data_IF_522670225265
#
_entry.id   IF_522670225265
#
_cell.length_a   1.000
_cell.length_b   1.000
_cell.length_c   1.000
_cell.angle_alpha   90.00
_cell.angle_beta   90.00
_cell.angle_gamma   90.00
#
_symmetry.space_group_name_H-M   'P 1'
#
loop_
_entity.id
_entity.type
_entity.pdbx_description
1 polymer ?
#
# COMPACT_ATOMS: atom_id res chain seq x y z
N UNK A 1 -5.25 19.88 -43.76
CA UNK A 1 -4.31 19.25 -44.41
C UNK A 1 -3.67 17.79 -42.96
N UNK A 2 -3.19 16.78 -43.23
CA UNK A 2 -2.88 15.46 -42.62
C UNK A 2 -1.85 16.43 -41.39
N UNK A 3 -0.89 17.04 -41.92
CA UNK A 3 0.63 17.26 -41.28
C UNK A 3 -0.07 18.44 -40.27
N UNK A 4 -1.29 18.89 -40.14
CA UNK A 4 -1.60 19.80 -39.59
C UNK A 4 -2.43 18.91 -38.48
N UNK A 5 -3.06 18.45 -38.26
CA UNK A 5 -3.81 17.45 -37.26
C UNK A 5 -2.72 16.36 -36.94
N UNK A 6 -2.07 15.81 -37.36
CA UNK A 6 -0.88 15.40 -36.36
C UNK A 6 -0.12 16.83 -35.25
N UNK A 7 0.48 17.15 -35.92
CA UNK A 7 1.02 18.45 -35.04
C UNK A 7 0.16 19.13 -33.48
N UNK A 8 -1.43 19.25 -33.91
CA UNK A 8 -2.57 19.58 -33.28
C UNK A 8 -2.45 18.45 -31.84
N UNK A 9 -1.95 17.18 -32.44
CA UNK A 9 -2.41 15.74 -31.17
C UNK A 9 -0.97 15.87 -30.48
N UNK A 10 -0.16 16.98 -30.56
CA UNK A 10 1.16 17.06 -30.25
C UNK A 10 0.64 17.99 -29.05
N UNK A 11 0.04 19.00 -29.24
CA UNK A 11 -0.63 19.97 -28.23
C UNK A 11 -1.60 19.29 -27.42
N UNK A 12 -1.22 18.31 -26.98
CA UNK A 12 -2.05 17.79 -25.62
C UNK A 12 -1.63 18.64 -24.71
N UNK A 13 -2.33 19.77 -24.04
CA UNK A 13 -1.87 20.59 -22.50
C UNK A 13 -0.69 19.34 -21.37
N UNK A 14 -0.22 20.00 -21.47
CA UNK A 14 0.72 19.43 -20.42
C UNK A 14 -0.04 19.89 -19.20
N UNK A 15 -0.80 18.97 -18.49
CA UNK A 15 -1.79 19.14 -17.44
C UNK A 15 -0.87 18.30 -16.15
N UNK A 16 -1.25 19.24 -14.84
CA UNK A 16 -0.57 17.92 -13.64
C UNK A 16 -1.17 17.54 -13.54
N UNK A 17 -1.45 16.68 -12.38
CA UNK A 17 -2.14 15.34 -11.90
C UNK A 17 -2.99 15.81 -10.64
N UNK A 18 -2.94 17.28 -10.66
CA UNK A 18 -3.39 18.06 -9.39
C UNK A 18 -4.65 18.71 -9.81
N UNK A 19 -5.15 18.55 -11.74
CA UNK A 19 -5.87 19.13 -12.80
C UNK A 19 -6.26 18.30 -12.90
N UNK A 20 -6.37 17.05 -12.86
CA UNK A 20 -7.41 15.74 -13.10
C UNK A 20 -8.31 15.74 -12.60
N UNK A 21 -9.42 16.04 -13.44
CA UNK A 21 -10.98 15.84 -13.11
C UNK A 21 -11.65 14.86 -12.40
N UNK A 22 -11.93 14.78 -11.02
CA UNK A 22 -12.57 13.39 -10.59
C UNK A 22 -13.82 12.28 -11.55
N UNK A 23 -13.72 11.20 -11.81
CA UNK A 23 -13.63 9.92 -12.78
C UNK A 23 -12.62 10.23 -13.67
N UNK A 24 -12.18 10.66 -14.32
CA UNK A 24 -10.96 11.19 -15.58
C UNK A 24 -10.29 10.07 -15.30
N UNK A 25 -9.35 9.46 -16.16
CA UNK A 25 -8.38 8.58 -16.41
C UNK A 25 -7.39 9.55 -17.25
N UNK A 26 -5.77 9.75 -16.83
CA UNK A 26 -5.11 10.09 -17.68
C UNK A 26 -3.68 9.31 -17.77
N UNK A 27 -3.06 9.15 -18.18
CA UNK A 27 -1.98 8.65 -18.78
C UNK A 27 -0.49 9.69 -18.00
N UNK A 28 0.22 8.54 -16.86
CA UNK A 28 1.46 9.86 -16.60
C UNK A 28 2.78 9.96 -17.61
N UNK A 29 3.11 10.91 -17.56
CA UNK A 29 4.09 11.23 -18.78
C UNK A 29 5.39 11.13 -17.95
N UNK A 30 5.50 12.27 -16.95
CA UNK A 30 6.64 12.32 -16.50
C UNK A 30 6.44 12.18 -14.42
N UNK A 31 7.14 11.96 -13.95
CA UNK A 31 7.27 11.94 -12.40
C UNK A 31 8.82 12.96 -12.01
N UNK A 32 8.30 14.25 -11.56
CA UNK A 32 8.95 15.06 -10.85
C UNK A 32 9.26 14.99 -9.46
N UNK A 33 10.12 15.42 -8.61
CA UNK A 33 10.68 15.72 -7.77
C UNK A 33 12.28 15.15 -7.70
N UNK A 34 12.87 14.91 -6.50
CA UNK A 34 14.26 14.57 -6.98
C UNK A 34 14.69 13.54 -5.65
N UNK A 35 15.61 12.91 -5.33
CA UNK A 35 16.24 11.70 -4.47
C UNK A 35 14.84 11.23 -4.17
N UNK A 36 14.67 10.71 -2.26
CA UNK A 36 13.86 10.15 -2.00
C UNK A 36 12.45 10.36 -2.43
N UNK A 37 12.07 11.63 -2.58
CA UNK A 37 10.79 11.91 -2.83
C UNK A 37 10.11 11.03 -4.24
N UNK A 38 10.82 11.49 -5.15
CA UNK A 38 10.95 10.21 -6.83
C UNK A 38 10.99 9.16 -6.45
N UNK A 39 11.40 8.31 -5.71
CA UNK A 39 11.46 7.00 -5.51
C UNK A 39 10.43 6.60 -4.37
N UNK A 40 9.77 7.33 -4.03
CA UNK A 40 8.53 7.46 -3.10
C UNK A 40 7.44 7.28 -4.30
N UNK A 41 7.52 8.36 -4.98
CA UNK A 41 6.24 8.21 -6.26
C UNK A 41 6.69 7.06 -7.51
N UNK A 42 7.65 6.44 -7.56
CA UNK A 42 7.56 5.26 -7.99
C UNK A 42 7.76 3.57 -7.70
N UNK A 43 7.95 3.97 -6.18
CA UNK A 43 7.05 2.49 -5.25
C UNK A 43 5.82 2.50 -5.35
N UNK A 44 5.13 3.90 -4.75
CA UNK A 44 3.70 3.78 -5.12
C UNK A 44 3.00 3.79 -6.38
N UNK A 45 3.73 3.25 -7.41
CA UNK A 45 3.75 2.97 -9.11
C UNK A 45 3.03 4.17 -9.49
N UNK A 46 3.34 5.43 -9.41
CA UNK A 46 3.18 6.10 -9.73
C UNK A 46 4.52 6.49 -11.26
N UNK A 47 4.37 5.63 -11.93
CA UNK A 47 5.61 5.61 -13.02
C UNK A 47 4.90 6.02 -14.67
N UNK A 48 6.00 6.43 -15.17
CA UNK A 48 5.85 7.18 -16.86
C UNK A 48 4.85 6.09 -17.63
N UNK A 49 3.81 6.00 -18.19
CA UNK A 49 2.95 5.22 -18.69
C UNK A 49 2.11 4.29 -18.23
N UNK A 50 1.81 4.48 -17.04
CA UNK A 50 0.70 4.11 -15.94
C UNK A 50 -0.31 4.57 -16.12
N UNK A 51 -1.84 4.52 -16.06
CA UNK A 51 -2.94 5.08 -16.70
C UNK A 51 -3.33 5.71 -14.93
N UNK A 52 -3.62 6.74 -14.37
CA UNK A 52 -3.89 6.93 -12.86
C UNK A 52 -5.57 7.68 -12.85
N UNK A 53 -6.35 7.38 -12.20
CA UNK A 53 -8.12 7.67 -11.83
C UNK A 53 -7.74 9.00 -11.16
N UNK A 54 -8.93 9.86 -11.14
CA UNK A 54 -9.24 10.75 -9.85
C UNK A 54 -10.46 10.21 -9.53
N UNK A 55 -10.41 9.51 -8.48
CA UNK A 55 -11.53 9.13 -7.55
C UNK A 55 -11.86 9.88 -6.93
N UNK A 56 -11.46 10.75 -5.50
CA UNK A 56 -11.82 11.73 -4.90
C UNK A 56 -11.13 12.37 -4.42
N UNK A 57 -11.51 13.97 -3.67
CA UNK A 57 -10.92 14.67 -3.03
C UNK A 57 -11.48 14.25 -1.36
N UNK A 58 -10.85 14.46 -0.39
CA UNK A 58 -10.68 14.76 1.14
C UNK A 58 -11.82 15.54 1.11
N UNK A 59 -12.57 15.25 2.23
CA UNK A 59 -13.60 16.58 2.79
C UNK A 59 -12.99 17.84 2.68
N UNK A 60 -11.66 18.35 2.70
CA UNK A 60 -10.98 19.69 2.94
C UNK A 60 -10.22 20.01 1.91
N UNK A 61 -10.69 19.07 0.76
CA UNK A 61 -9.59 19.12 -0.54
C UNK A 61 -8.26 18.76 -1.06
N UNK A 62 -7.85 18.14 0.49
CA UNK A 62 -6.61 17.63 0.06
C UNK A 62 -6.07 16.33 1.61
N UNK A 63 -6.15 15.51 1.15
CA UNK A 63 -5.25 15.09 0.10
C UNK A 63 -5.59 14.39 -0.95
N UNK A 64 -5.80 13.77 -2.21
CA UNK A 64 -6.72 13.68 -3.37
C UNK A 64 -6.25 11.70 -2.88
N UNK A 65 -7.36 11.19 -3.95
CA UNK A 65 -7.45 9.79 -3.66
C UNK A 65 -7.47 9.42 -5.21
N UNK A 66 -6.38 8.67 -5.86
CA UNK A 66 -6.23 8.29 -7.02
C UNK A 66 -6.53 6.98 -7.05
N UNK A 67 -6.72 6.36 -8.08
CA UNK A 67 -6.59 4.58 -8.62
C UNK A 67 -5.78 4.97 -9.50
N UNK A 68 -4.65 3.13 -8.89
CA UNK A 68 -3.48 2.79 -9.83
C UNK A 68 -3.70 1.85 -10.28
N UNK A 69 -3.95 0.96 -11.65
CA UNK A 69 -3.57 -0.27 -11.78
C UNK A 69 -5.19 -0.61 -11.44
N UNK A 70 -4.95 -1.29 -10.65
CA UNK A 70 -5.94 -1.80 -9.05
C UNK A 70 -6.37 -1.57 -7.76
N UNK A 71 -5.39 -0.89 -7.33
CA UNK A 71 -5.41 -0.31 -5.88
C UNK A 71 -5.98 1.47 -5.70
N UNK A 72 -6.11 1.65 -4.60
CA UNK A 72 -6.43 3.39 -4.47
C UNK A 72 -5.16 3.69 -3.44
N UNK A 73 -4.50 5.40 -3.81
CA UNK A 73 -3.59 5.71 -2.95
C UNK A 73 -4.03 7.24 -3.00
N UNK A 74 -3.23 7.74 -1.86
CA UNK A 74 -3.57 9.29 -1.81
C UNK A 74 -2.67 9.73 -2.03
N UNK A 75 -2.75 11.38 -2.43
CA UNK A 75 -1.47 11.79 -2.34
C UNK A 75 -1.93 13.35 -1.84
N UNK A 76 -1.00 14.08 -1.19
CA UNK A 76 -0.94 15.76 -1.25
C UNK A 76 -1.34 16.18 -2.64
N UNK A 77 -2.18 17.22 -2.75
CA UNK A 77 -2.12 18.16 -4.20
C UNK A 77 -0.65 18.79 -4.62
N UNK A 78 0.18 19.17 -3.50
CA UNK A 78 1.37 19.64 -3.51
C UNK A 78 2.31 18.33 -4.23
N UNK A 79 1.92 17.40 -3.95
CA UNK A 79 2.93 16.26 -4.92
C UNK A 79 2.29 15.51 -6.24
N UNK A 80 0.92 15.42 -5.81
CA UNK A 80 -0.16 15.66 -7.59
C UNK A 80 0.86 16.52 -8.22
N UNK A 81 0.89 17.87 -8.59
CA UNK A 81 1.17 19.16 -8.75
C UNK A 81 2.58 18.63 -9.63
N UNK A 82 3.14 17.74 -9.34
CA UNK A 82 4.99 17.69 -9.75
C UNK A 82 4.78 16.55 -10.83
N UNK A 83 3.32 15.54 -11.02
CA UNK A 83 3.06 14.63 -11.96
C UNK A 83 2.59 15.16 -12.73
N UNK A 84 3.26 15.11 -14.32
CA UNK A 84 2.46 15.51 -15.25
C UNK A 84 2.15 14.39 -16.39
N UNK A 85 1.15 14.73 -16.66
CA UNK A 85 -0.03 13.94 -17.18
C UNK A 85 -0.44 14.12 -18.81
N UNK A 86 -0.89 13.10 -19.43
CA UNK A 86 -1.49 13.34 -21.03
C UNK A 86 -2.33 12.03 -21.35
N UNK A 87 -3.42 12.66 -22.10
CA UNK A 87 -4.45 11.81 -22.78
C UNK A 87 -5.63 11.37 -21.76
N UNK A 88 -5.99 12.92 -21.11
CA UNK A 88 -6.99 12.50 -20.37
C UNK A 88 -8.32 12.07 -20.44
N UNK A 89 -8.75 11.39 -20.48
CA UNK A 89 -10.49 10.42 -20.79
C UNK A 89 -11.44 9.85 -20.00
N UNK A 90 -12.16 9.66 -20.22
CA UNK A 90 -13.58 9.01 -19.63
C UNK A 90 -12.68 7.64 -18.84
N UNK A 91 -13.06 7.38 -17.30
CA UNK A 91 -13.01 6.18 -16.97
C UNK A 91 -13.37 5.17 -17.85
N UNK A 92 -12.73 3.82 -18.39
CA UNK A 92 -13.36 2.68 -19.29
C UNK A 92 -13.65 1.82 -17.81
N UNK A 93 -14.87 1.65 -17.34
CA UNK A 93 -15.24 0.46 -16.25
C UNK A 93 -15.04 -1.00 -16.88
N UNK A 94 -13.85 -1.31 -17.19
CA UNK A 94 -13.58 -2.50 -17.81
C UNK A 94 -14.53 -3.60 -16.26
N UNK A 95 -15.64 -3.85 -16.20
CA UNK A 95 -16.28 -5.07 -15.68
C UNK A 95 -15.56 -6.12 -16.12
N UNK A 96 -14.22 -6.44 -14.79
CA UNK A 96 -13.47 -7.75 -15.09
C UNK A 96 -14.39 -8.81 -14.66
N UNK A 97 -14.98 -9.26 -15.14
CA UNK A 97 -15.79 -10.66 -15.30
C UNK A 97 -14.56 -11.64 -14.91
N UNK A 98 -14.15 -11.77 -13.76
CA UNK A 98 -12.82 -12.77 -13.56
C UNK A 98 -13.51 -13.73 -13.69
N UNK A 99 -13.07 -14.89 -14.99
CA UNK A 99 -13.72 -16.42 -14.60
C UNK A 99 -13.58 -16.86 -13.85
N UNK A 100 -14.72 -17.15 -12.87
CA UNK A 100 -14.62 -18.30 -12.27
C UNK A 100 -14.11 -19.77 -12.22
N UNK A 101 -13.23 -19.73 -12.96
CA UNK A 101 -12.69 -20.79 -13.26
C UNK A 101 -11.91 -21.18 -11.97
N UNK A 102 -12.32 -22.40 -10.53
CA UNK A 102 -12.12 -22.76 -9.90
C UNK A 102 -10.23 -23.32 -10.32
N UNK A 103 -9.36 -22.50 -9.81
CA UNK A 103 -7.97 -22.72 -9.65
C UNK A 103 -7.49 -23.70 -8.75
N UNK A 104 -7.56 -24.91 -9.34
CA UNK A 104 -6.53 -26.11 -8.27
C UNK A 104 -5.75 -25.33 -7.98
N UNK A 105 -5.95 -25.01 -6.53
CA UNK A 105 -4.67 -24.46 -5.48
C UNK A 105 -3.65 -26.06 -5.42
N UNK A 106 -2.45 -25.68 -6.12
CA UNK A 106 -1.52 -26.95 -5.81
C UNK A 106 -1.00 -27.31 -4.87
N UNK A 107 -1.89 -26.58 -3.78
CA UNK A 107 -1.67 -27.56 -2.24
C UNK A 107 -0.30 -26.78 -1.67
N UNK A 108 -0.58 -25.88 -0.90
CA UNK A 108 0.15 -25.51 -0.03
C UNK A 108 1.00 -26.62 0.82
N UNK A 109 2.26 -26.71 0.43
CA UNK A 109 3.19 -28.16 0.84
C UNK A 109 3.08 -28.59 2.69
N UNK A 110 1.95 -28.38 3.14
CA UNK A 110 1.70 -28.85 4.41
C UNK A 110 1.54 -30.51 4.44
N UNK A 111 1.76 -31.03 3.38
CA UNK A 111 1.94 -32.19 3.16
C UNK A 111 3.63 -33.36 2.83
N UNK A 112 4.45 -32.85 4.07
CA UNK A 112 5.62 -33.35 4.10
C UNK A 112 6.75 -33.33 3.38
N UNK A 113 6.14 -32.06 2.00
CA UNK A 113 7.29 -32.28 0.30
C UNK A 113 8.74 -31.24 0.98
N UNK A 114 8.46 -30.26 1.38
CA UNK A 114 9.26 -28.93 1.65
C UNK A 114 9.64 -28.72 3.40
N UNK A 115 9.32 -29.47 3.71
CA UNK A 115 9.64 -29.97 5.52
C UNK A 115 9.53 -31.38 6.11
N UNK A 116 11.03 -31.56 6.57
CA UNK A 116 11.16 -32.73 7.20
C UNK A 116 10.90 -32.41 8.72
N UNK A 117 10.15 -32.93 9.42
CA UNK A 117 10.45 -32.75 10.85
C UNK A 117 11.78 -32.79 11.50
N UNK A 118 12.83 -33.15 11.13
CA UNK A 118 14.15 -32.95 11.96
C UNK A 118 14.86 -31.94 10.97
N UNK A 119 14.32 -30.65 10.68
CA UNK A 119 14.73 -29.27 10.10
C UNK A 119 13.95 -28.70 11.01
N UNK A 120 13.28 -28.71 12.16
CA UNK A 120 12.23 -28.01 12.39
C UNK A 120 13.00 -27.53 13.67
N UNK A 121 13.27 -26.32 14.37
CA UNK A 121 13.55 -25.94 15.12
C UNK A 121 13.01 -25.01 15.87
N UNK A 122 12.58 -25.53 16.53
CA UNK A 122 11.37 -25.45 17.65
C UNK A 122 11.95 -24.17 18.44
N UNK A 123 11.26 -22.74 18.83
CA UNK A 123 11.34 -22.21 19.65
C UNK A 123 11.55 -22.37 21.52
N UNK A 124 12.06 -21.76 22.02
CA UNK A 124 12.29 -22.58 23.89
C UNK A 124 10.99 -22.58 24.26
N UNK A 125 10.73 -23.50 25.47
CA UNK A 125 9.31 -22.68 25.93
C UNK A 125 9.08 -21.95 26.80
N UNK A 126 8.03 -21.15 27.11
CA UNK A 126 7.96 -19.68 27.09
C UNK A 126 8.46 -18.72 26.70
N UNK A 127 9.44 -19.00 24.79
CA UNK A 127 9.54 -17.94 24.53
C UNK A 127 8.20 -16.92 24.30
N UNK A 128 8.81 -15.54 24.05
CA UNK A 128 7.38 -14.52 23.64
C UNK A 128 7.63 -14.17 22.47
N UNK A 129 6.17 -14.93 21.91
CA UNK A 129 6.42 -14.25 20.28
C UNK A 129 6.08 -12.79 20.02
N UNK A 130 6.32 -12.44 19.12
CA UNK A 130 6.36 -10.98 18.85
C UNK A 130 5.60 -10.71 17.01
N UNK A 131 4.89 -10.57 17.05
CA UNK A 131 4.36 -9.74 15.20
C UNK A 131 4.45 -8.63 15.13
N UNK A 132 4.45 -8.33 13.60
CA UNK A 132 3.81 -6.54 13.35
C UNK A 132 2.82 -7.03 12.13
N UNK A 133 1.81 -6.42 12.21
CA UNK A 133 1.31 -6.28 10.74
C UNK A 133 1.79 -5.15 9.84
N UNK A 134 1.56 -5.61 9.03
CA UNK A 134 1.93 -4.60 7.64
C UNK A 134 1.17 -4.54 6.59
N UNK A 135 1.01 -3.60 5.90
CA UNK A 135 0.74 -3.63 5.00
C UNK A 135 0.22 -2.17 3.88
N UNK A 136 -1.07 -1.71 3.08
CA UNK A 136 -1.20 -0.94 2.58
C UNK A 136 -2.31 -0.05 3.81
N UNK A 137 -2.50 1.20 3.29
CA UNK A 137 -3.37 2.55 3.90
C UNK A 137 -5.12 1.24 3.86
N UNK A 138 -5.38 1.25 4.33
CA UNK A 138 -7.20 0.64 4.45
C UNK A 138 -7.51 -0.93 3.46
N UNK A 139 -5.93 -1.53 4.03
CA UNK A 139 -5.97 -3.25 3.70
C UNK A 139 -6.93 -4.05 4.96
N UNK A 140 -7.47 -3.13 5.92
CA UNK A 140 -7.96 -3.92 6.59
C UNK A 140 -6.77 -4.60 8.33
N UNK A 141 -6.12 -4.00 8.38
CA UNK A 141 -4.61 -4.19 9.53
C UNK A 141 -5.70 -4.26 10.52
N UNK A 142 -6.04 -3.04 11.33
CA UNK A 142 -6.46 -2.44 12.32
C UNK A 142 -7.98 -3.54 12.62
N UNK A 143 -8.15 -3.83 11.72
CA UNK A 143 -10.00 -4.61 11.70
C UNK A 143 -8.92 -5.77 12.13
N UNK A 144 -8.20 -6.74 11.47
CA UNK A 144 -7.68 -7.75 11.93
C UNK A 144 -6.47 -7.80 13.34
N UNK A 145 -6.11 -6.77 13.56
CA UNK A 145 -5.54 -6.62 14.59
C UNK A 145 -6.88 -6.53 15.85
N UNK A 146 -7.80 -5.77 16.12
CA UNK A 146 -8.69 -5.92 16.82
C UNK A 146 -9.37 -7.01 17.21
N UNK A 147 -9.58 -7.69 16.20
CA UNK A 147 -10.23 -9.14 15.65
C UNK A 147 -9.32 -10.23 17.03
N UNK A 148 -8.05 -9.82 16.49
CA UNK A 148 -7.24 -10.74 17.48
C UNK A 148 -7.11 -10.39 18.50
N UNK A 149 -6.42 -9.19 19.28
CA UNK A 149 -5.93 -8.51 20.71
C UNK A 149 -7.81 -8.14 21.39
N UNK A 150 -8.53 -8.29 20.91
CA UNK A 150 -9.91 -7.87 21.82
C UNK A 150 -9.45 -6.38 21.81
N UNK A 151 -9.86 -6.71 23.39
CA UNK A 151 -9.70 -5.37 25.21
C UNK A 151 -8.24 -5.58 25.02
N UNK A 152 -7.59 -6.47 25.00
CA UNK A 152 -6.26 -6.33 24.89
C UNK A 152 -5.07 -5.99 24.76
N UNK A 153 -5.57 -4.40 24.73
CA UNK A 153 -4.74 -3.52 23.44
C UNK A 153 -3.84 -2.52 24.40
N UNK A 154 -3.05 -1.88 23.96
CA UNK A 154 -1.99 -0.88 24.98
C UNK A 154 -1.96 0.06 23.42
N UNK A 155 -2.33 1.62 23.79
CA UNK A 155 -2.40 2.50 22.73
C UNK A 155 -1.46 4.03 23.12
N UNK A 156 -0.12 3.81 22.44
CA UNK A 156 0.75 5.09 22.62
C UNK A 156 0.89 5.12 20.94
N UNK A 157 2.24 6.49 21.62
CA UNK A 157 3.15 7.02 20.05
C UNK A 157 4.49 5.76 20.04
N UNK A 158 4.88 5.61 19.05
CA UNK A 158 6.01 5.59 18.40
C UNK A 158 7.10 6.82 18.93
N UNK A 159 8.32 5.69 19.37
CA UNK A 159 9.25 7.13 20.04
C UNK A 159 10.01 7.44 19.18
N UNK A 160 9.72 9.30 19.95
CA UNK A 160 10.06 10.44 19.08
C UNK A 160 9.06 10.87 18.14
N UNK A 161 8.21 10.18 17.68
CA UNK A 161 7.02 10.97 16.70
C UNK A 161 5.70 10.58 17.38
N UNK A 162 4.77 11.31 16.45
CA UNK A 162 3.56 11.61 16.51
C UNK A 162 2.68 10.58 15.74
N UNK A 163 3.10 9.43 15.65
CA UNK A 163 2.65 8.53 15.24
C UNK A 163 1.50 7.17 15.89
N UNK A 164 0.97 6.71 15.41
CA UNK A 164 0.14 5.89 16.73
C UNK A 164 0.65 4.48 16.91
N UNK A 165 1.05 4.11 18.46
CA UNK A 165 1.55 2.27 17.98
C UNK A 165 0.21 2.16 19.18
N UNK A 166 -0.14 0.83 18.59
CA UNK A 166 -1.10 -0.30 18.66
C UNK A 166 -0.45 -1.61 19.23
N UNK A 167 -0.01 -1.50 20.26
CA UNK A 167 0.35 -3.17 21.17
C UNK A 167 -0.88 -4.30 21.34
N UNK A 168 -0.91 -5.48 21.24
CA UNK A 168 -2.27 -5.97 21.86
C UNK A 168 -1.74 -7.67 22.11
N UNK A 169 -2.04 -7.96 23.11
CA UNK A 169 -1.69 -9.52 23.14
C UNK A 169 -2.78 -10.63 22.60
N UNK A 170 -2.57 -11.53 22.12
CA UNK A 170 -3.78 -12.32 21.13
C UNK A 170 -4.51 -13.46 21.99
N UNK A 171 -5.42 -13.11 21.68
CA UNK A 171 -6.42 -13.69 22.39
C UNK A 171 -6.20 -15.26 22.94
N UNK A 172 -6.23 -15.85 24.17
CA UNK A 172 -5.78 -17.17 24.14
C UNK A 172 -4.49 -17.14 23.88
N UNK A 173 -3.76 -16.63 23.36
CA UNK A 173 -2.37 -16.68 23.59
C UNK A 173 -1.66 -15.73 24.11
N UNK A 174 -1.67 -15.90 25.08
CA UNK A 174 -0.64 -14.74 26.43
C UNK A 174 0.65 -14.84 26.31
N UNK A 175 1.40 -15.82 25.39
CA UNK A 175 2.68 -15.50 25.02
C UNK A 175 3.18 -14.75 23.91
N UNK A 176 1.78 -14.46 22.96
CA UNK A 176 1.76 -13.77 21.53
C UNK A 176 1.44 -12.34 21.92
N UNK A 177 2.51 -11.30 21.37
CA UNK A 177 2.32 -10.21 21.43
C UNK A 177 2.36 -10.13 20.01
N UNK A 178 1.49 -8.67 19.27
CA UNK A 178 1.04 -8.06 17.79
C UNK A 178 1.42 -6.82 17.91
N UNK A 179 1.76 -6.02 16.86
CA UNK A 179 1.94 -4.69 17.22
C UNK A 179 1.56 -4.54 15.57
N UNK A 180 0.18 -3.19 16.02
CA UNK A 180 -0.13 -2.72 14.29
C UNK A 180 0.25 -1.74 13.78
N UNK A 181 0.96 -2.05 12.90
CA UNK A 181 2.25 -1.00 11.78
C UNK A 181 1.42 0.12 11.50
N UNK A 182 2.02 0.83 10.69
CA UNK A 182 1.13 2.37 10.26
C UNK A 182 1.24 1.73 8.86
N UNK A 183 -0.52 2.34 8.04
CA UNK A 183 -0.37 1.99 6.38
C UNK A 183 0.98 2.07 5.92
N UNK A 184 1.45 1.78 5.00
CA UNK A 184 2.71 1.85 4.40
C UNK A 184 2.25 1.30 2.59
N UNK A 185 2.91 1.91 1.72
CA UNK A 185 2.95 1.34 0.42
C UNK A 185 4.35 0.95 0.20
N UNK A 186 5.50 1.55 1.00
CA UNK A 186 6.72 1.35 0.83
C UNK A 186 7.83 1.14 1.60
N UNK A 187 8.71 0.40 2.01
CA UNK A 187 9.66 0.66 3.12
C UNK A 187 10.49 1.89 3.02
N UNK A 188 10.62 2.78 1.93
CA UNK A 188 11.25 4.14 1.61
C UNK A 188 11.26 5.05 2.50
N UNK A 189 12.08 5.75 3.28
CA UNK A 189 12.05 6.27 4.45
C UNK A 189 11.79 7.78 3.91
N UNK A 190 10.51 7.97 3.46
CA UNK A 190 9.73 8.94 2.88
C UNK A 190 9.07 9.68 3.81
N UNK A 191 8.33 8.94 4.30
CA UNK A 191 6.85 9.70 5.14
C UNK A 191 7.17 9.31 6.71
N UNK A 192 6.48 9.76 7.66
CA UNK A 192 6.74 9.24 9.23
C UNK A 192 6.48 8.05 9.22
N UNK A 193 5.45 7.63 9.05
CA UNK A 193 4.73 6.38 9.07
C UNK A 193 5.96 4.93 8.33
N UNK A 194 6.35 5.20 7.17
CA UNK A 194 7.26 4.64 6.38
C UNK A 194 8.89 4.58 7.51
N UNK A 195 9.33 5.21 7.97
CA UNK A 195 10.27 5.65 8.63
C UNK A 195 10.11 4.54 9.98
N UNK A 196 8.95 5.30 10.80
CA UNK A 196 8.31 4.21 11.95
C UNK A 196 8.35 2.74 11.84
N UNK A 197 7.88 2.33 9.98
CA UNK A 197 7.71 1.06 10.23
C UNK A 197 8.74 0.31 10.37
N UNK A 198 9.93 1.17 9.49
CA UNK A 198 11.28 0.33 8.82
C UNK A 198 11.94 0.68 9.90
N UNK A 199 11.86 1.23 10.83
CA UNK A 199 12.55 1.35 12.03
C UNK A 199 12.56 0.21 13.34
N UNK A 200 11.07 0.33 13.12
CA UNK A 200 10.59 -0.76 13.93
C UNK A 200 11.00 -2.08 13.70
N UNK A 201 11.09 -2.57 12.18
CA UNK A 201 11.78 -3.96 12.14
C UNK A 201 12.46 -3.71 12.08
N UNK A 202 13.51 -3.09 11.64
CA UNK A 202 14.97 -3.22 12.29
C UNK A 202 15.33 -3.11 13.33
N UNK A 203 15.03 -2.82 14.74
CA UNK A 203 15.34 -2.39 15.97
C UNK A 203 14.50 -3.32 17.04
N UNK A 204 13.30 -3.62 16.55
CA UNK A 204 12.72 -4.18 17.84
C UNK A 204 12.70 -5.68 17.28
N UNK A 205 12.83 -6.46 15.97
CA UNK A 205 13.08 -7.70 15.56
C UNK A 205 11.92 -8.44 15.93
N UNK A 206 10.99 -8.14 15.41
CA UNK A 206 9.75 -8.92 15.53
C UNK A 206 10.05 -10.51 15.32
N UNK A 207 9.42 -11.80 15.65
CA UNK A 207 9.78 -13.12 15.37
C UNK A 207 9.35 -13.42 13.88
N UNK A 208 7.62 -12.43 13.76
CA UNK A 208 8.16 -12.35 12.16
C UNK A 208 6.45 -10.99 11.87
N UNK A 209 6.68 -10.99 10.56
CA UNK A 209 5.59 -9.74 9.97
C UNK A 209 4.68 -10.72 9.00
N UNK A 210 3.25 -10.10 9.63
CA UNK A 210 2.10 -10.71 9.23
C UNK A 210 1.46 -9.48 7.83
N UNK A 211 2.12 -10.01 6.52
CA UNK A 211 1.44 -8.87 5.61
C UNK A 211 0.13 -8.76 5.03
N UNK A 212 -0.95 -8.08 5.28
CA UNK A 212 -2.01 -7.89 4.80
C UNK A 212 -2.41 -6.93 3.37
N UNK A 213 -2.66 -8.04 2.75
CA UNK A 213 -2.72 -7.74 1.30
C UNK A 213 -4.06 -7.87 1.04
N UNK A 214 -5.16 -6.84 0.65
CA UNK A 214 -5.93 -6.40 -0.60
C UNK A 214 -6.22 -7.49 -1.57
N UNK A 215 -7.06 -8.45 -1.31
CA UNK A 215 -7.32 -9.36 -2.78
C UNK A 215 -7.99 -9.14 -4.05
N UNK A 216 -8.71 -7.90 -3.84
CA UNK A 216 -9.28 -7.52 -4.73
C UNK A 216 -8.30 -6.26 -5.67
N UNK A 217 -7.23 -6.18 -5.14
CA UNK A 217 -5.96 -5.30 -5.35
C UNK A 217 -4.71 -6.03 -5.81
N UNK A 218 -4.99 -7.46 -6.20
CA UNK A 218 -3.52 -7.99 -6.32
C UNK A 218 -3.32 -7.62 -7.74
N UNK A 219 -2.16 -7.33 -8.16
CA UNK A 219 -1.81 -7.96 -9.77
C UNK A 219 -0.58 -8.43 -9.37
#
# INVERSE_FOLDING_TARGET
SAASDVYKRQEAAMTSLRELPIGKTATIRSVGGEGALRQHFLDMGLIPGADVTMVKYAPMGDPVELRIHSYELTLRLADAEKIEITDVRDEIKIKNQIPKEKIDHPGLGEGGKYHEKADENPLPDGTTLTFALAGNQNCGKTTLFNQLTGSNQHVGNFPGVTVDRKDGVIKEHSDTLVTDLPGIYSMSPYSSEEIVTRNFVLNEHPKGIINIVDATNIE
#
